data_IF_323467872654
#
_entry.id   IF_323467872654
#
_cell.length_a   1.000
_cell.length_b   1.000
_cell.length_c   1.000
_cell.angle_alpha   90.00
_cell.angle_beta   90.00
_cell.angle_gamma   90.00
#
_symmetry.space_group_name_H-M   'P 1'
#
loop_
_entity.id
_entity.type
_entity.pdbx_description
1 polymer ?
#
# COMPACT_ATOMS: atom_id res chain seq x y z
N UNK A 1 6.40 5.31 4.68
CA UNK A 1 5.48 5.55 5.57
C UNK A 1 5.51 3.50 5.98
N UNK A 2 4.84 3.44 7.10
CA UNK A 2 4.54 1.74 7.89
C UNK A 2 3.93 1.05 7.09
N UNK A 3 3.82 -0.16 6.85
CA UNK A 3 2.34 -0.86 6.51
C UNK A 3 1.28 -0.68 7.14
N UNK A 4 1.48 -0.02 8.69
CA UNK A 4 0.18 0.45 9.83
C UNK A 4 -0.21 1.44 8.85
N UNK A 5 0.65 2.91 8.74
CA UNK A 5 0.36 3.86 7.91
C UNK A 5 -0.29 4.02 7.17
N UNK A 6 -0.03 3.26 6.27
CA UNK A 6 -0.50 2.84 5.26
C UNK A 6 -2.10 2.21 4.97
N UNK A 7 -1.91 1.22 6.24
CA UNK A 7 -3.25 0.80 6.07
C UNK A 7 -4.51 1.87 6.56
N UNK A 8 -4.03 2.92 7.83
CA UNK A 8 -4.70 3.65 8.07
C UNK A 8 -4.92 4.83 6.93
N UNK A 9 -3.97 5.03 6.37
CA UNK A 9 -4.05 6.18 5.46
C UNK A 9 -5.50 5.68 4.19
N UNK A 10 -5.34 4.64 3.69
CA UNK A 10 -6.25 3.59 2.52
C UNK A 10 -7.62 3.21 3.66
N UNK A 11 -7.64 3.45 4.82
CA UNK A 11 -8.68 2.73 5.65
C UNK A 11 -8.85 1.26 5.34
N UNK A 12 -7.90 0.36 5.17
CA UNK A 12 -7.67 -1.28 5.26
C UNK A 12 -7.21 -2.25 5.97
N UNK A 13 -6.73 -3.16 5.97
CA UNK A 13 -6.41 -3.49 7.44
C UNK A 13 -4.74 -3.56 7.04
N UNK A 14 -4.68 -3.82 7.82
CA UNK A 14 -2.51 -4.31 7.71
C UNK A 14 -2.73 -5.75 6.89
N UNK A 15 -3.15 -6.98 6.81
CA UNK A 15 -3.54 -7.63 5.91
C UNK A 15 -3.54 -7.20 4.94
N UNK A 16 -4.03 -6.81 4.14
CA UNK A 16 -4.79 -6.15 2.96
C UNK A 16 -3.58 -5.52 2.09
N UNK A 17 -3.22 -4.63 3.05
CA UNK A 17 -1.34 -4.44 2.96
C UNK A 17 -0.56 -4.94 2.13
N UNK A 18 -0.58 -6.23 3.58
CA UNK A 18 0.64 -7.27 3.07
C UNK A 18 0.42 -7.89 1.82
N UNK A 19 -0.80 -8.13 1.61
CA UNK A 19 -1.84 -8.84 0.45
C UNK A 19 -0.96 -8.12 -1.14
N UNK A 20 -1.19 -6.77 -0.89
CA UNK A 20 -0.70 -5.85 -2.06
C UNK A 20 0.49 -5.78 -2.41
N UNK A 21 1.49 -6.05 -0.79
CA UNK A 21 2.96 -6.18 -1.25
C UNK A 21 3.32 -7.57 -1.83
N UNK A 22 2.61 -8.86 -1.25
CA UNK A 22 3.17 -10.28 -1.76
C UNK A 22 2.53 -10.30 -3.28
N UNK A 23 1.68 -9.14 -3.82
CA UNK A 23 0.75 -9.78 -4.87
C UNK A 23 1.67 -8.55 -6.19
N UNK A 24 2.80 -7.80 -5.54
CA UNK A 24 3.60 -7.02 -6.68
C UNK A 24 2.88 -5.35 -6.27
N UNK A 25 1.62 -5.63 -6.14
CA UNK A 25 1.10 -3.98 -6.25
C UNK A 25 1.39 -2.99 -5.62
N UNK A 26 2.32 -3.29 -4.53
CA UNK A 26 2.69 -2.39 -3.91
C UNK A 26 4.02 -2.54 -3.41
N UNK A 27 5.01 -1.61 -3.80
CA UNK A 27 6.90 -2.34 -3.32
C UNK A 27 6.74 -1.92 -1.54
N UNK A 28 7.46 -3.18 -0.75
CA UNK A 28 7.63 -3.20 0.30
C UNK A 28 9.17 -2.75 0.51
N UNK A 29 9.49 -1.73 1.00
CA UNK A 29 11.24 -1.81 1.26
C UNK A 29 11.71 -2.80 2.35
N UNK A 30 12.63 -3.03 2.73
CA UNK A 30 13.14 -3.42 4.17
C UNK A 30 14.18 -2.99 4.46
N UNK A 31 14.58 -1.68 5.56
CA UNK A 31 15.76 -1.30 5.81
C UNK A 31 16.84 -2.33 6.74
N UNK A 32 17.84 -2.88 5.78
CA UNK A 32 18.84 -3.33 6.40
C UNK A 32 18.69 -4.57 7.44
N UNK A 33 18.05 -5.71 6.93
CA UNK A 33 18.20 -6.95 7.72
C UNK A 33 17.04 -6.65 8.85
N UNK A 34 16.19 -6.21 9.14
CA UNK A 34 15.04 -5.53 10.33
C UNK A 34 13.76 -5.85 9.68
N UNK A 35 13.10 -6.68 10.28
CA UNK A 35 11.53 -6.86 10.18
C UNK A 35 10.43 -6.22 9.62
N UNK A 36 11.14 -4.61 9.78
CA UNK A 36 10.61 -3.76 9.29
C UNK A 36 10.11 -3.40 8.30
N UNK A 37 9.37 -3.63 7.21
CA UNK A 37 8.90 -3.05 5.77
C UNK A 37 8.28 -1.56 5.95
N UNK A 38 8.79 -0.71 4.91
CA UNK A 38 8.50 0.56 4.59
C UNK A 38 7.62 0.58 3.05
N UNK A 39 6.63 1.39 3.07
CA UNK A 39 6.52 1.27 1.96
C UNK A 39 6.45 2.75 1.46
N UNK A 40 6.09 3.09 0.00
CA UNK A 40 6.63 4.65 -0.41
C UNK A 40 5.18 5.61 -0.55
N UNK A 41 5.03 6.70 -0.09
CA UNK A 41 3.49 7.59 -0.70
C UNK A 41 3.04 7.08 -1.44
N UNK A 42 4.30 8.15 -2.24
CA UNK A 42 3.62 8.36 -3.79
C UNK A 42 3.00 6.72 -4.34
N UNK A 43 3.66 5.41 -4.08
CA UNK A 43 3.30 4.60 -4.87
C UNK A 43 1.58 4.72 -3.72
N UNK A 44 1.39 4.77 -2.52
CA UNK A 44 0.08 4.28 -1.96
C UNK A 44 -0.92 4.99 -2.80
N UNK A 45 -0.34 6.50 -2.96
CA UNK A 45 -1.35 7.38 -3.57
C UNK A 45 -1.70 6.94 -5.01
N UNK A 46 -0.65 6.44 -6.08
CA UNK A 46 -1.04 5.94 -7.01
C UNK A 46 -1.59 5.25 -7.64
N UNK A 47 -2.07 4.15 -6.03
CA UNK A 47 -2.73 3.01 -6.57
C UNK A 47 -4.42 3.79 -6.05
N UNK A 48 -4.40 4.84 -5.66
CA UNK A 48 -6.07 5.32 -5.54
C UNK A 48 -6.74 6.01 -7.51
N UNK A 49 -7.15 5.16 -7.49
CA UNK A 49 -7.88 5.23 -8.92
C UNK A 49 -9.13 5.86 -9.42
N UNK A 50 -9.50 7.06 -9.55
CA UNK A 50 -11.13 7.22 -10.31
C UNK A 50 -12.03 5.90 -9.77
N UNK A 51 -13.36 6.14 -9.45
CA UNK A 51 -14.40 5.33 -9.60
C UNK A 51 -14.94 5.43 -10.58
N UNK A 52 -15.27 5.06 -11.94
CA UNK A 52 -15.48 5.32 -13.24
C UNK A 52 -17.02 5.54 -12.99
N UNK A 53 -17.48 6.87 -13.74
CA UNK A 53 -18.67 7.13 -14.11
C UNK A 53 -19.26 6.07 -14.39
N UNK A 54 -21.23 6.09 -14.31
CA UNK A 54 -21.57 5.30 -15.05
C UNK A 54 -22.07 5.57 -15.79
N UNK A 55 -21.45 5.14 -17.06
CA UNK A 55 -21.35 6.18 -18.50
C UNK A 55 -20.19 6.01 -19.25
N UNK A 56 -19.18 5.79 -19.20
CA UNK A 56 -18.19 5.60 -20.09
C UNK A 56 -18.16 4.08 -20.92
#
# INVERSE_FOLDING_TARGET
>A
MTQAEAANYLRITDRAVRVMISDGRLAGYTMGGRRTVRVRRDEVEALMQPIPAAGA
#
